data_IF_483821693412
#
_entry.id   IF_483821693412
#
_cell.length_a   1.000
_cell.length_b   1.000
_cell.length_c   1.000
_cell.angle_alpha   90.00
_cell.angle_beta   90.00
_cell.angle_gamma   90.00
#
_symmetry.space_group_name_H-M   'P 1'
#
loop_
_entity.id
_entity.type
_entity.pdbx_description
1 polymer ?
#
# COMPACT_ATOMS: atom_id res chain seq x y z
N UNK A 1 -46.00 20.63 19.71
CA UNK A 1 -44.85 20.82 18.78
C UNK A 1 -44.27 19.73 17.95
N UNK A 2 -44.46 19.81 16.62
CA UNK A 2 -44.32 19.15 15.45
C UNK A 2 -42.31 19.00 15.38
N UNK A 3 -41.90 17.91 15.49
CA UNK A 3 -40.75 17.95 15.18
C UNK A 3 -40.45 17.89 13.73
N UNK A 4 -39.84 18.37 12.67
CA UNK A 4 -39.35 18.46 11.75
C UNK A 4 -38.20 17.23 11.10
N UNK A 5 -38.71 16.40 10.67
CA UNK A 5 -37.90 15.24 9.99
C UNK A 5 -36.29 15.73 9.93
N UNK A 6 -35.72 15.38 10.62
CA UNK A 6 -34.07 15.62 10.44
C UNK A 6 -33.03 15.77 9.12
N UNK A 7 -34.05 15.21 8.82
CA UNK A 7 -33.41 14.07 7.14
C UNK A 7 -34.60 14.40 6.27
N UNK A 8 -33.48 15.15 5.07
CA UNK A 8 -34.10 15.88 4.13
C UNK A 8 -34.38 14.52 3.27
N UNK A 9 -35.29 14.31 2.34
CA UNK A 9 -35.23 13.38 1.34
C UNK A 9 -35.01 13.74 -0.31
N UNK A 10 -34.01 13.41 -0.03
CA UNK A 10 -33.09 14.18 -1.31
C UNK A 10 -33.59 13.27 -2.94
N UNK A 11 -34.91 12.60 -2.72
CA UNK A 11 -35.15 11.69 -3.69
C UNK A 11 -35.88 12.86 -4.87
N UNK A 12 -36.47 13.97 -4.75
CA UNK A 12 -36.85 14.71 -5.83
C UNK A 12 -36.02 15.72 -6.66
N UNK A 13 -35.81 16.33 -7.95
CA UNK A 13 -35.06 16.76 -8.11
C UNK A 13 -35.18 18.21 -7.99
N UNK A 14 -35.79 18.94 -7.38
CA UNK A 14 -35.94 19.89 -6.59
C UNK A 14 -35.04 20.57 -4.98
N UNK A 15 -35.27 18.87 -4.41
CA UNK A 15 -34.08 19.05 -3.32
C UNK A 15 -33.32 18.84 -3.66
N UNK A 16 -32.30 18.79 -4.74
CA UNK A 16 -31.04 19.17 -5.33
C UNK A 16 -30.76 20.64 -5.56
N UNK A 17 -31.61 21.48 -5.42
CA UNK A 17 -31.26 22.95 -5.56
C UNK A 17 -30.81 22.99 -4.74
N UNK A 18 -29.47 24.07 -4.67
CA UNK A 18 -28.81 24.70 -3.48
C UNK A 18 -29.78 25.85 -3.64
N UNK A 19 -29.90 26.73 -2.22
CA UNK A 19 -30.34 28.20 -2.03
C UNK A 19 -29.69 28.93 -2.72
N UNK A 20 -29.95 30.03 -2.82
CA UNK A 20 -29.26 31.47 -3.47
C UNK A 20 -28.08 31.81 -2.13
N UNK A 21 -28.29 31.64 -1.03
CA UNK A 21 -27.78 31.32 0.63
C UNK A 21 -26.43 30.68 0.37
N UNK A 22 -26.99 29.03 0.33
CA UNK A 22 -26.18 27.77 -0.17
C UNK A 22 -24.82 28.45 -1.29
N UNK A 23 -25.31 29.02 -2.61
CA UNK A 23 -24.38 29.38 -3.65
C UNK A 23 -24.00 29.64 -3.09
N UNK A 24 -24.18 31.36 -2.28
CA UNK A 24 -23.08 32.24 -1.93
C UNK A 24 -22.00 32.08 -0.67
N UNK A 25 -22.39 31.32 -0.40
CA UNK A 25 -21.60 30.65 0.91
C UNK A 25 -20.21 29.82 0.14
N UNK A 26 -20.74 28.88 -0.14
CA UNK A 26 -20.05 27.94 -1.13
C UNK A 26 -18.93 28.80 -2.11
N UNK A 27 -19.59 29.90 -2.59
CA UNK A 27 -18.34 30.53 -3.64
C UNK A 27 -17.98 31.34 -2.77
N UNK A 28 -18.22 31.93 -1.83
CA UNK A 28 -16.99 32.05 -0.53
C UNK A 28 -15.81 31.04 0.15
N UNK A 29 -16.06 29.63 -0.53
CA UNK A 29 -15.25 29.25 0.07
C UNK A 29 -14.25 29.03 -0.79
N UNK A 30 -14.49 28.87 -2.17
CA UNK A 30 -13.79 28.53 -3.70
C UNK A 30 -12.86 29.85 -3.52
N UNK A 31 -11.37 29.73 -3.51
CA UNK A 31 -10.74 30.41 -3.42
C UNK A 31 -10.62 30.94 -4.29
N UNK A 32 -9.89 32.70 -5.19
CA UNK A 32 -9.73 33.39 -5.89
C UNK A 32 -8.75 32.67 -6.74
N UNK A 33 -8.51 33.17 -7.93
CA UNK A 33 -7.34 32.22 -8.89
C UNK A 33 -6.16 32.73 -8.25
N UNK A 34 -6.10 34.53 -7.70
CA UNK A 34 -4.75 34.59 -7.38
C UNK A 34 -4.59 33.84 -6.02
N UNK A 35 -4.87 33.78 -5.32
CA UNK A 35 -4.76 32.78 -3.68
C UNK A 35 -4.31 31.58 -4.16
N UNK A 36 -4.87 30.68 -5.11
CA UNK A 36 -4.68 29.23 -6.09
C UNK A 36 -3.35 29.34 -6.61
N UNK A 37 -2.99 30.40 -6.67
CA UNK A 37 -1.98 30.32 -7.69
C UNK A 37 -1.00 30.35 -6.63
N UNK A 38 -1.02 31.41 -5.49
CA UNK A 38 0.05 31.14 -4.47
C UNK A 38 0.10 29.67 -3.36
N UNK A 39 -0.87 29.73 -3.19
CA UNK A 39 -0.87 28.08 -2.39
C UNK A 39 -0.53 26.72 -3.51
N UNK A 40 -0.41 27.15 -4.25
CA UNK A 40 -0.42 25.88 -5.55
C UNK A 40 1.46 26.33 -5.31
N UNK A 41 2.40 27.01 -5.78
CA UNK A 41 3.77 27.95 -5.92
C UNK A 41 4.15 27.58 -4.46
N UNK A 42 3.33 27.52 -2.76
CA UNK A 42 3.82 27.04 -1.76
C UNK A 42 4.28 25.48 -1.47
N UNK A 43 2.33 24.87 -2.13
CA UNK A 43 2.49 23.43 -1.98
C UNK A 43 3.49 22.51 -2.70
N UNK A 44 3.79 22.80 -4.13
CA UNK A 44 4.59 22.50 -5.01
C UNK A 44 6.28 23.00 -4.15
N UNK A 45 6.43 23.79 -3.83
CA UNK A 45 7.84 24.10 -3.30
C UNK A 45 7.74 23.53 -1.67
N UNK A 46 7.31 22.77 -1.29
CA UNK A 46 6.90 22.27 0.11
C UNK A 46 7.40 20.44 -0.25
N UNK A 47 6.21 20.36 -1.38
CA UNK A 47 6.36 19.16 -1.63
C UNK A 47 7.21 18.44 -2.96
N UNK A 48 8.54 19.27 -2.89
CA UNK A 48 9.12 19.41 -4.38
C UNK A 48 10.04 18.01 -4.43
N UNK A 49 10.34 17.60 -2.91
CA UNK A 49 10.74 16.11 -2.76
C UNK A 49 9.83 15.01 -2.96
N UNK A 50 8.83 15.06 -2.64
CA UNK A 50 7.75 13.97 -2.45
C UNK A 50 7.55 14.09 -4.06
N UNK A 51 7.05 15.07 -4.83
CA UNK A 51 6.67 15.18 -6.41
C UNK A 51 7.65 14.06 -7.12
N UNK A 52 9.43 14.72 -6.71
CA UNK A 52 10.52 14.20 -7.39
C UNK A 52 10.41 12.57 -6.86
N UNK A 53 10.14 12.04 -5.27
CA UNK A 53 10.54 10.59 -5.72
C UNK A 53 9.06 9.69 -5.70
N UNK A 54 7.99 10.43 -6.32
CA UNK A 54 6.66 9.98 -6.46
C UNK A 54 7.54 9.75 -8.30
N UNK A 55 8.32 10.71 -8.69
CA UNK A 55 7.95 10.36 -10.20
C UNK A 55 9.28 9.50 -10.32
N UNK A 56 10.32 9.14 -9.76
CA UNK A 56 11.25 8.47 -9.15
C UNK A 56 10.34 6.77 -9.33
N UNK A 57 10.22 6.83 -8.50
CA UNK A 57 8.94 5.48 -7.95
C UNK A 57 7.95 4.83 -9.40
N UNK A 58 7.32 5.98 -10.21
CA UNK A 58 6.61 5.74 -11.35
C UNK A 58 7.19 5.49 -12.22
N UNK A 59 8.91 5.78 -12.84
CA UNK A 59 9.98 5.83 -13.46
C UNK A 59 10.34 4.26 -12.63
N UNK A 60 10.66 3.97 -11.41
CA UNK A 60 11.01 2.55 -11.40
C UNK A 60 10.21 1.68 -11.84
N UNK A 61 9.10 1.87 -11.83
CA UNK A 61 7.89 0.93 -11.85
C UNK A 61 7.61 0.48 -13.37
N UNK A 62 7.66 1.94 -13.80
CA UNK A 62 7.71 1.89 -15.37
C UNK A 62 8.89 0.98 -15.96
N UNK A 63 10.49 1.03 -15.66
CA UNK A 63 11.26 0.49 -15.89
C UNK A 63 10.70 -0.94 -15.76
N UNK A 64 10.30 -1.36 -14.01
CA UNK A 64 9.94 -2.80 -14.12
C UNK A 64 9.20 -3.91 -14.87
N UNK A 65 7.91 -2.55 -15.47
CA UNK A 65 6.78 -2.87 -16.26
C UNK A 65 7.72 -3.48 -17.97
N UNK A 66 8.09 -2.77 -18.11
CA UNK A 66 8.92 -2.81 -19.36
C UNK A 66 10.06 -3.78 -19.44
N UNK A 67 10.91 -4.14 -18.39
CA UNK A 67 12.20 -5.19 -17.81
C UNK A 67 11.18 -6.82 -18.02
N UNK A 68 9.54 -6.55 -17.25
CA UNK A 68 9.04 -7.99 -17.10
C UNK A 68 8.84 -8.42 -18.61
N UNK A 69 8.13 -7.27 -19.50
CA UNK A 69 7.57 -7.90 -20.98
C UNK A 69 9.02 -8.49 -21.50
N UNK A 70 10.32 -7.96 -21.73
CA UNK A 70 11.12 -8.68 -22.42
C UNK A 70 11.67 -9.79 -21.45
N UNK A 71 11.65 -10.14 -20.18
CA UNK A 71 12.06 -11.65 -19.98
C UNK A 71 10.79 -12.53 -20.28
N UNK A 72 9.70 -12.17 -20.30
CA UNK A 72 8.52 -13.09 -20.98
C UNK A 72 8.98 -13.42 -21.97
N UNK A 73 9.80 -13.02 -22.91
CA UNK A 73 10.51 -13.70 -24.25
C UNK A 73 11.52 -14.29 -23.88
N UNK A 74 12.54 -14.37 -22.90
CA UNK A 74 13.59 -15.06 -23.07
C UNK A 74 13.43 -16.03 -22.39
N UNK A 75 12.01 -16.26 -21.53
CA UNK A 75 12.33 -17.70 -20.67
C UNK A 75 11.26 -18.95 -21.39
N UNK A 76 11.28 -19.10 -22.51
CA UNK A 76 10.41 -20.28 -23.60
C UNK A 76 11.28 -21.42 -23.53
N UNK A 77 12.63 -21.12 -23.52
CA UNK A 77 13.69 -22.15 -23.50
C UNK A 77 14.41 -22.39 -22.11
N UNK A 78 14.30 -23.81 -21.43
CA UNK A 78 14.90 -24.53 -20.50
C UNK A 78 14.41 -24.25 -19.16
N UNK A 79 13.02 -24.94 -19.23
CA UNK A 79 12.24 -25.63 -18.00
C UNK A 79 13.31 -26.85 -17.42
N UNK A 80 14.29 -26.28 -16.38
CA UNK A 80 15.04 -27.37 -15.88
C UNK A 80 14.14 -27.31 -14.90
N UNK A 81 13.74 -29.11 -15.16
CA UNK A 81 13.42 -30.69 -13.96
C UNK A 81 13.79 -29.84 -12.69
N UNK A 82 12.97 -29.62 -11.60
CA UNK A 82 13.28 -29.14 -10.44
C UNK A 82 13.84 -30.39 -9.91
N UNK A 83 15.34 -30.51 -9.22
CA UNK A 83 15.47 -31.34 -9.09
C UNK A 83 15.17 -31.66 -7.21
N UNK A 84 14.27 -33.04 -6.79
CA UNK A 84 13.66 -32.98 -5.58
C UNK A 84 14.61 -32.79 -4.57
N UNK A 85 14.30 -31.58 -3.58
CA UNK A 85 15.00 -31.66 -2.46
C UNK A 85 15.33 -32.43 -1.44
N UNK A 86 15.78 -33.56 -1.45
CA UNK A 86 16.02 -34.85 0.26
C UNK A 86 16.27 -33.76 0.87
N UNK A 87 15.62 -33.72 1.78
CA UNK A 87 16.23 -33.21 2.95
C UNK A 87 14.93 -34.20 4.19
N UNK A 88 15.48 -34.74 5.21
CA UNK A 88 15.26 -35.60 6.50
C UNK A 88 13.92 -34.60 7.33
N UNK A 89 14.80 -33.51 7.58
CA UNK A 89 13.55 -32.50 8.17
C UNK A 89 13.07 -31.32 7.58
N UNK A 90 12.13 -30.50 8.04
CA UNK A 90 11.41 -29.70 7.88
C UNK A 90 12.60 -28.08 7.54
N UNK A 91 13.08 -28.05 8.89
CA UNK A 91 14.12 -27.25 8.62
C UNK A 91 15.14 -27.10 8.00
N UNK A 92 15.77 -28.24 7.86
CA UNK A 92 16.81 -28.55 6.38
C UNK A 92 16.36 -28.40 5.47
N UNK A 93 15.26 -29.09 4.89
CA UNK A 93 14.06 -28.62 3.80
C UNK A 93 14.59 -27.41 3.16
N UNK A 94 14.00 -25.99 4.02
CA UNK A 94 14.11 -24.99 4.01
C UNK A 94 15.39 -24.27 3.65
N UNK A 95 16.08 -25.00 4.77
CA UNK A 95 17.82 -24.19 4.09
C UNK A 95 18.65 -24.88 2.90
N UNK A 96 18.15 -25.86 2.69
CA UNK A 96 18.75 -26.47 1.25
C UNK A 96 17.80 -25.71 0.28
N UNK A 97 16.21 -25.54 0.10
CA UNK A 97 15.81 -24.91 -0.39
C UNK A 97 15.90 -23.02 -0.93
N UNK A 98 16.52 -22.67 0.32
CA UNK A 98 17.41 -21.01 0.02
C UNK A 98 19.02 -21.48 -0.45
N UNK A 99 19.49 -22.35 -0.18
CA UNK A 99 21.09 -22.44 -0.70
C UNK A 99 20.43 -22.57 -2.03
N UNK A 100 19.49 -23.59 -2.58
CA UNK A 100 19.81 -23.88 -4.05
C UNK A 100 18.95 -22.52 -4.81
N UNK A 101 18.09 -22.18 -4.34
CA UNK A 101 17.27 -20.57 -4.95
C UNK A 101 16.95 -19.43 -4.01
N UNK A 102 17.81 -18.57 -4.43
CA UNK A 102 17.74 -17.36 -4.09
C UNK A 102 16.07 -16.30 -4.46
N UNK A 103 15.01 -17.23 -3.53
CA UNK A 103 13.51 -17.35 -3.98
C UNK A 103 13.15 -15.78 -4.21
N UNK A 104 13.45 -14.53 -3.32
CA UNK A 104 13.08 -13.40 -3.15
C UNK A 104 14.19 -12.59 -3.10
N UNK A 105 14.60 -11.52 -3.36
CA UNK A 105 15.58 -9.94 -3.12
C UNK A 105 14.78 -9.21 -1.56
N UNK A 106 13.80 -9.78 -1.13
CA UNK A 106 13.12 -8.94 -0.31
C UNK A 106 13.05 -9.96 1.26
N UNK A 107 13.32 -10.88 1.13
CA UNK A 107 13.65 -11.80 2.56
C UNK A 107 14.87 -11.24 2.96
N UNK A 108 15.65 -11.17 3.92
CA UNK A 108 16.36 -11.19 4.86
C UNK A 108 17.19 -12.60 5.09
N UNK A 109 17.70 -12.82 4.33
CA UNK A 109 18.84 -14.63 4.74
C UNK A 109 19.42 -14.42 5.70
N UNK A 110 20.20 -13.61 6.34
CA UNK A 110 20.90 -13.53 7.43
C UNK A 110 19.82 -13.56 8.96
N UNK A 111 18.92 -13.52 8.53
CA UNK A 111 18.00 -13.71 9.90
C UNK A 111 17.20 -14.94 9.81
N UNK A 112 17.08 -15.53 8.87
CA UNK A 112 17.01 -16.83 8.43
C UNK A 112 17.95 -17.72 8.90
N UNK A 113 19.29 -17.30 8.34
CA UNK A 113 20.24 -18.06 9.15
C UNK A 113 20.29 -18.49 10.62
N UNK A 114 20.03 -16.82 11.29
CA UNK A 114 20.55 -17.14 12.36
C UNK A 114 19.59 -17.92 13.53
N UNK A 115 18.27 -17.73 13.15
CA UNK A 115 16.94 -18.57 13.64
C UNK A 115 16.96 -20.43 13.60
N UNK A 116 18.19 -20.96 12.75
CA UNK A 116 18.40 -22.56 12.85
C UNK A 116 19.52 -22.96 14.34
N UNK A 117 20.11 -21.80 14.50
CA UNK A 117 21.10 -22.04 15.97
C UNK A 117 20.03 -22.19 16.76
N UNK A 118 20.33 -23.31 17.41
CA UNK A 118 19.73 -23.14 19.22
C UNK A 118 20.45 -22.49 20.22
N UNK A 119 19.51 -21.69 20.43
CA UNK A 119 20.12 -21.17 21.39
C UNK A 119 19.80 -19.47 21.51
N UNK A 120 19.23 -18.69 20.19
CA UNK A 120 18.72 -17.51 20.25
C UNK A 120 16.99 -17.29 20.03
N UNK A 121 17.13 -16.31 20.89
CA UNK A 121 15.35 -16.14 21.65
C UNK A 121 14.82 -15.83 20.17
N UNK A 122 13.57 -16.42 19.81
CA UNK A 122 12.84 -15.94 18.77
C UNK A 122 12.81 -14.02 19.16
N UNK A 123 12.92 -13.49 18.11
CA UNK A 123 12.60 -12.32 17.72
C UNK A 123 10.76 -12.40 18.16
N UNK A 124 10.63 -11.25 19.25
CA UNK A 124 9.26 -11.38 19.93
C UNK A 124 8.07 -11.20 18.74
N UNK A 125 7.73 -12.26 18.03
CA UNK A 125 6.37 -12.06 18.22
C UNK A 125 5.62 -10.81 18.41
N UNK A 126 4.59 -10.03 18.10
CA UNK A 126 3.58 -9.04 18.63
C UNK A 126 2.37 -9.90 18.52
N UNK A 127 2.67 -11.04 20.15
CA UNK A 127 1.19 -11.25 20.58
C UNK A 127 1.33 -10.40 21.88
N UNK A 128 0.10 -9.19 21.39
CA UNK A 128 -0.76 -8.84 22.28
C UNK A 128 -1.70 -7.46 21.23
N UNK A 129 -2.63 -8.25 21.21
CA UNK A 129 -3.94 -7.65 20.43
C UNK A 129 -5.14 -8.09 20.95
N UNK A 130 -5.05 -7.21 22.50
CA UNK A 130 -6.77 -7.93 23.56
C UNK A 130 -7.70 -7.66 22.38
N UNK A 131 -8.13 -8.95 22.13
CA UNK A 131 -9.97 -9.14 21.74
C UNK A 131 -10.36 -8.16 22.36
N UNK A 132 -10.87 -7.10 22.10
CA UNK A 132 -12.15 -6.53 22.91
C UNK A 132 -13.60 -6.81 21.91
N UNK A 133 -13.92 -7.86 22.79
CA UNK A 133 -15.14 -8.10 22.53
C UNK A 133 -16.21 -7.23 23.55
N UNK A 134 -16.55 -6.40 22.95
CA UNK A 134 -17.40 -5.37 23.72
C UNK A 134 -19.21 -6.26 23.27
N UNK A 135 -19.39 -6.87 24.24
CA UNK A 135 -21.31 -7.53 24.39
C UNK A 135 -21.39 -6.07 25.53
N UNK A 136 -22.31 -5.19 25.04
CA UNK A 136 -22.89 -4.08 25.98
C UNK A 136 -24.63 -4.89 26.17
N UNK A 137 -25.61 -5.05 27.70
CA UNK A 137 -26.42 -5.35 27.38
C UNK A 137 -27.44 -3.90 27.09
#
# INVERSE_FOLDING_TARGET
KSSKPLVKDLTRAEDLILSADDEKYISSLIMSEEEARHKTMLWNKLNAGYLKDQKIKEEMRAREREEGKDKKKKVRGSYKKRTAINAATAGEAIEKMLAEKKISSKINYDILKSLDQPGTPLPATPKDAPVVTETKP
#
